data_IF_924799501120
#
_entry.id   IF_924799501120
#
_cell.length_a   1.000
_cell.length_b   1.000
_cell.length_c   1.000
_cell.angle_alpha   90.00
_cell.angle_beta   90.00
_cell.angle_gamma   90.00
#
_symmetry.space_group_name_H-M   'P 1'
#
loop_
_entity.id
_entity.type
_entity.pdbx_description
1 polymer ?
#
# COMPACT_ATOMS: atom_id res chain seq x y z
N UNK A 1 -2.37 -3.96 -9.86
CA UNK A 1 -2.65 -3.00 -10.13
C UNK A 1 -1.60 -1.94 -9.48
N UNK A 2 -1.18 -0.66 -10.88
CA UNK A 2 -0.32 -0.41 -10.05
C UNK A 2 -0.81 1.34 -8.62
N UNK A 3 -0.03 0.68 -7.63
CA UNK A 3 -0.34 1.78 -6.66
C UNK A 3 -0.24 3.35 -6.95
N UNK A 4 -1.52 3.68 -7.06
CA UNK A 4 -1.22 5.78 -7.16
C UNK A 4 -0.84 6.60 -6.18
N UNK A 5 -0.46 5.69 -5.12
CA UNK A 5 0.63 6.43 -4.10
C UNK A 5 1.56 6.22 -4.12
N UNK A 6 1.84 5.22 -4.64
CA UNK A 6 3.61 4.60 -4.10
C UNK A 6 4.45 3.93 -5.56
N UNK A 7 3.65 4.17 -6.47
CA UNK A 7 4.15 3.49 -8.18
C UNK A 7 4.12 2.30 -8.20
N UNK A 8 4.45 1.07 -7.02
CA UNK A 8 4.41 -0.12 -6.87
C UNK A 8 2.96 -1.05 -7.28
N UNK A 9 3.54 -1.80 -8.05
CA UNK A 9 2.15 -2.88 -7.98
C UNK A 9 1.95 -3.87 -6.93
N UNK A 10 1.18 -2.94 -6.30
CA UNK A 10 0.65 -3.36 -5.01
C UNK A 10 -0.34 -3.22 -4.33
N UNK A 11 -1.33 -2.73 -5.31
CA UNK A 11 -2.79 -2.53 -5.19
C UNK A 11 -3.55 -3.44 -5.38
N UNK A 12 -4.15 -3.57 -4.29
CA UNK A 12 -5.42 -5.12 -4.61
C UNK A 12 -6.85 -4.47 -4.67
N UNK A 13 -7.20 -4.79 -6.17
CA UNK A 13 -8.40 -4.13 -6.62
C UNK A 13 -9.89 -4.84 -5.80
N UNK A 14 -9.54 -6.20 -5.62
CA UNK A 14 -10.94 -6.65 -5.15
C UNK A 14 -10.86 -6.02 -3.31
N UNK A 15 -10.14 -5.89 -2.40
CA UNK A 15 -9.76 -5.23 -1.36
C UNK A 15 -9.54 -3.42 -1.48
N UNK A 16 -9.51 -2.94 -2.23
CA UNK A 16 -9.29 -1.37 -2.02
C UNK A 16 -7.90 -0.99 -1.31
N UNK A 17 -7.12 -1.56 -1.39
CA UNK A 17 -5.78 -0.74 -0.93
C UNK A 17 -4.70 -1.64 -1.39
N UNK A 18 -3.49 -0.94 -1.47
CA UNK A 18 -1.80 -1.28 -1.23
C UNK A 18 -1.38 -1.82 -0.05
N UNK A 19 -0.76 -3.08 -0.40
CA UNK A 19 -0.22 -3.95 0.43
C UNK A 19 1.22 -3.57 0.55
N UNK A 20 1.47 -2.31 -0.21
CA UNK A 20 2.97 -2.06 -0.16
C UNK A 20 2.89 -0.70 1.09
N UNK A 21 2.48 0.49 0.61
CA UNK A 21 2.29 1.62 1.46
C UNK A 21 0.82 2.19 1.87
N UNK A 22 -0.17 1.17 2.00
CA UNK A 22 -1.01 1.00 2.89
C UNK A 22 -2.13 1.99 2.22
N UNK A 23 -2.26 2.63 0.90
CA UNK A 23 -3.15 3.00 0.32
C UNK A 23 -4.36 2.74 0.39
N UNK A 24 -5.10 3.49 0.44
CA UNK A 24 -6.60 3.05 0.49
C UNK A 24 -7.42 2.87 2.32
N UNK A 25 -5.96 1.77 3.09
CA UNK A 25 -6.61 1.41 4.36
C UNK A 25 -6.00 2.52 5.10
N UNK A 26 -4.58 3.57 4.96
CA UNK A 26 -4.40 4.40 5.98
C UNK A 26 -4.20 5.34 5.17
N UNK A 27 -3.92 6.48 6.05
CA UNK A 27 -3.61 8.26 5.43
C UNK A 27 -2.07 7.97 6.07
N UNK A 28 -1.88 7.14 6.70
CA UNK A 28 -0.25 7.14 6.99
C UNK A 28 0.52 6.01 6.04
N UNK A 29 1.54 6.13 5.86
CA UNK A 29 2.34 4.92 5.54
C UNK A 29 2.19 4.15 6.02
N UNK A 30 2.37 2.78 5.32
CA UNK A 30 2.38 1.72 5.95
C UNK A 30 4.21 0.99 6.25
N UNK A 31 4.81 1.15 7.68
CA UNK A 31 6.02 1.47 8.12
C UNK A 31 5.60 -0.20 9.13
N UNK A 32 6.62 -1.20 8.95
CA UNK A 32 6.83 -2.25 10.48
C UNK A 32 8.14 -1.88 10.92
N UNK A 33 8.25 -2.53 12.02
CA UNK A 33 9.51 -2.44 12.78
C UNK A 33 10.67 -3.45 12.25
N UNK A 34 9.69 -4.61 11.88
CA UNK A 34 10.84 -5.81 11.19
C UNK A 34 10.98 -5.53 10.36
N UNK A 35 10.67 -4.53 9.14
CA UNK A 35 10.67 -4.25 7.94
C UNK A 35 12.15 -3.50 8.03
N UNK A 36 13.69 -3.69 8.04
CA UNK A 36 14.71 -2.81 8.30
C UNK A 36 15.15 -3.25 6.48
#
# INVERSE_FOLDING_TARGET
IICRRCGRHAFNVRKGYCAACGYGRSKRLRSYNWKK
#
